data_IF_930340811314
#
_entry.id   IF_930340811314
#
_cell.length_a   1.000
_cell.length_b   1.000
_cell.length_c   1.000
_cell.angle_alpha   90.00
_cell.angle_beta   90.00
_cell.angle_gamma   90.00
#
_symmetry.space_group_name_H-M   'P 1'
#
loop_
_entity.id
_entity.type
_entity.pdbx_description
1 polymer ?
#
# COMPACT_ATOMS: atom_id res chain seq x y z
N UNK A 1 -11.63 10.61 20.72
CA UNK A 1 -12.78 9.65 19.99
C UNK A 1 -12.64 8.33 20.77
N UNK A 2 -13.82 7.86 19.99
CA UNK A 2 -14.29 6.13 20.49
C UNK A 2 -13.06 5.16 19.84
N UNK A 3 -12.11 4.73 20.32
CA UNK A 3 -11.13 3.59 19.89
C UNK A 3 -11.32 2.71 19.62
N UNK A 4 -12.96 2.28 19.78
CA UNK A 4 -13.08 1.12 19.52
C UNK A 4 -14.87 0.90 18.81
N UNK A 5 -14.89 1.87 17.94
CA UNK A 5 -16.24 1.59 17.50
C UNK A 5 -16.53 1.18 16.49
N UNK A 6 -15.60 0.98 15.46
CA UNK A 6 -15.83 -0.04 14.59
C UNK A 6 -16.19 -1.61 15.08
N UNK A 7 -14.98 -1.98 16.38
CA UNK A 7 -15.52 -3.31 17.14
C UNK A 7 -16.38 -3.62 17.37
N UNK A 8 -16.81 -2.58 18.20
CA UNK A 8 -18.72 -2.43 18.48
C UNK A 8 -19.50 -2.92 17.69
N UNK A 9 -19.81 -1.68 16.89
CA UNK A 9 -20.49 -1.52 15.69
C UNK A 9 -20.70 -3.58 15.13
N UNK A 10 -19.08 -3.92 14.53
CA UNK A 10 -19.17 -5.16 13.87
C UNK A 10 -19.11 -5.99 15.10
N UNK A 11 -19.17 -6.39 16.46
CA UNK A 11 -19.44 -7.40 16.85
C UNK A 11 -21.60 -7.58 16.91
N UNK A 12 -21.41 -6.24 17.25
CA UNK A 12 -23.31 -5.91 17.08
C UNK A 12 -23.88 -6.69 15.94
N UNK A 13 -23.27 -6.71 14.49
CA UNK A 13 -23.33 -7.18 13.74
C UNK A 13 -23.28 -8.80 13.49
N UNK A 14 -23.03 -9.13 14.72
CA UNK A 14 -22.46 -10.80 15.23
C UNK A 14 -21.35 -11.33 13.76
N UNK A 15 -20.32 -10.94 13.97
CA UNK A 15 -19.01 -11.03 13.25
C UNK A 15 -18.49 -11.56 14.31
N UNK A 16 -17.83 -12.23 13.64
CA UNK A 16 -17.11 -13.49 14.71
C UNK A 16 -15.64 -12.67 15.14
N UNK A 17 -15.26 -12.69 16.80
CA UNK A 17 -14.07 -11.92 17.35
C UNK A 17 -13.18 -12.63 16.89
N UNK A 18 -12.67 -13.79 16.84
CA UNK A 18 -11.51 -14.49 15.95
C UNK A 18 -11.06 -13.41 14.24
N UNK A 19 -12.15 -13.62 13.89
CA UNK A 19 -12.15 -13.11 12.29
C UNK A 19 -11.81 -11.75 12.56
N UNK A 20 -12.28 -10.89 13.03
CA UNK A 20 -12.10 -9.42 13.19
C UNK A 20 -10.27 -9.32 14.06
N UNK A 21 -10.17 -10.22 14.75
CA UNK A 21 -8.73 -9.96 15.71
C UNK A 21 -7.65 -10.42 14.43
N UNK A 22 -8.16 -11.62 13.17
CA UNK A 22 -7.52 -11.51 12.24
C UNK A 22 -7.20 -10.93 10.49
N UNK A 23 -8.64 -9.73 11.02
CA UNK A 23 -8.56 -9.11 10.32
C UNK A 23 -7.94 -7.78 9.21
N UNK A 24 -6.78 -7.73 10.53
CA UNK A 24 -5.53 -6.43 10.53
C UNK A 24 -6.20 -4.83 10.64
N UNK A 25 -7.83 -5.26 10.65
CA UNK A 25 -8.22 -3.69 10.68
C UNK A 25 -8.28 -3.38 12.46
N UNK A 26 -8.09 -4.07 13.35
CA UNK A 26 -7.97 -4.10 14.94
C UNK A 26 -6.37 -3.88 15.14
N UNK A 27 -6.16 -3.70 16.42
CA UNK A 27 -4.87 -3.71 17.07
C UNK A 27 -5.39 -4.24 18.77
N UNK A 28 -4.94 -5.27 18.86
CA UNK A 28 -4.53 -5.68 20.31
C UNK A 28 -3.40 -5.24 21.27
N UNK A 29 -3.75 -4.52 22.83
CA UNK A 29 -3.04 -3.98 23.24
C UNK A 29 -2.61 -5.15 24.67
N UNK A 30 -1.68 -5.22 24.81
CA UNK A 30 -1.58 -6.23 25.85
C UNK A 30 -2.13 -5.78 27.07
N UNK A 31 -3.07 -6.52 27.79
CA UNK A 31 -2.98 -6.54 29.24
C UNK A 31 -4.75 -6.37 28.85
N UNK A 32 -5.51 -6.09 27.74
CA UNK A 32 -6.58 -5.54 27.77
C UNK A 32 -7.43 -6.63 26.91
N UNK A 33 -8.58 -7.12 27.16
CA UNK A 33 -9.21 -8.04 26.10
C UNK A 33 -10.36 -7.72 25.23
N UNK A 34 -9.67 -6.30 24.73
CA UNK A 34 -10.51 -5.47 24.23
C UNK A 34 -9.73 -5.13 22.74
N UNK A 35 -10.26 -5.25 21.41
CA UNK A 35 -9.60 -4.77 20.31
C UNK A 35 -10.06 -3.41 19.82
N UNK A 36 -8.81 -2.45 19.07
CA UNK A 36 -8.54 -1.20 19.14
C UNK A 36 -8.74 -1.34 17.90
N UNK A 37 -9.98 0.03 17.38
CA UNK A 37 -9.02 0.22 15.98
C UNK A 37 -8.43 1.04 15.39
N UNK A 38 -7.80 0.17 14.41
CA UNK A 38 -6.30 0.70 14.06
C UNK A 38 -6.62 1.61 13.36
N UNK A 39 -7.30 2.12 12.37
CA UNK A 39 -7.17 3.64 11.81
C UNK A 39 -8.14 4.89 12.03
N UNK A 40 -8.01 4.88 13.49
CA UNK A 40 -9.01 5.28 14.08
C UNK A 40 -8.50 7.08 13.72
N UNK A 41 -9.20 8.08 13.85
CA UNK A 41 -8.69 9.67 13.06
C UNK A 41 -8.00 9.74 12.12
N UNK A 42 -8.47 8.73 10.69
CA UNK A 42 -7.20 8.87 9.63
C UNK A 42 -8.14 8.87 8.20
N UNK A 43 -7.86 9.26 7.51
CA UNK A 43 -8.38 9.38 6.09
C UNK A 43 -7.81 7.53 5.35
N UNK A 44 -8.83 6.92 5.31
CA UNK A 44 -8.91 5.23 4.82
C UNK A 44 -8.90 5.48 2.87
N UNK A 45 -7.94 4.88 2.89
CA UNK A 45 -7.60 3.95 1.37
C UNK A 45 -7.67 2.60 1.11
N UNK A 46 -8.72 1.80 0.88
CA UNK A 46 -8.50 0.91 0.59
C UNK A 46 -7.96 0.30 -0.52
N UNK A 47 -7.13 -1.01 -0.32
CA UNK A 47 -5.45 -1.61 -0.99
C UNK A 47 -6.57 -2.74 -1.67
N UNK A 48 -6.84 -2.70 -2.90
CA UNK A 48 -7.31 -3.58 -3.92
C UNK A 48 -6.41 -4.66 -4.39
N UNK A 49 -6.84 -5.93 -4.57
CA UNK A 49 -6.11 -6.90 -5.15
C UNK A 49 -5.62 -6.86 -7.18
N UNK A 50 -5.56 -7.35 -7.42
CA UNK A 50 -5.74 -7.75 -9.08
C UNK A 50 -7.23 -8.05 -9.33
N UNK A 51 -7.69 -8.43 -8.87
CA UNK A 51 -9.32 -8.41 -9.24
C UNK A 51 -10.68 -7.61 -8.42
N UNK A 52 -9.84 -6.30 -8.28
CA UNK A 52 -10.42 -4.95 -7.60
C UNK A 52 -11.05 -5.43 -6.39
N UNK A 53 -10.86 -6.85 -5.48
CA UNK A 53 -11.41 -6.58 -4.22
C UNK A 53 -10.05 -6.11 -3.20
N UNK A 54 -11.22 -5.37 -2.19
CA UNK A 54 -10.54 -5.02 -0.93
C UNK A 54 -9.85 -6.24 -0.19
N UNK A 55 -8.51 -6.08 0.03
CA UNK A 55 -7.75 -6.76 0.75
C UNK A 55 -7.68 -6.74 2.26
N UNK A 56 -6.85 -5.14 2.08
CA UNK A 56 -6.59 -4.53 3.22
C UNK A 56 -6.71 -3.05 3.20
N UNK A 57 -6.30 -1.84 3.82
CA UNK A 57 -6.51 -0.72 4.17
C UNK A 57 -5.18 -0.22 4.55
N UNK A 58 -5.19 1.13 4.17
CA UNK A 58 -3.99 2.42 4.44
C UNK A 58 -4.96 3.13 5.06
N UNK A 59 -3.96 4.13 6.28
CA UNK A 59 -4.73 5.29 6.79
C UNK A 59 -3.74 6.71 6.77
N UNK A 60 -3.86 7.68 6.32
CA UNK A 60 -3.20 9.16 6.60
C UNK A 60 -3.94 9.58 7.53
N UNK A 61 -2.53 10.07 8.79
CA UNK A 61 -3.32 10.97 9.54
C UNK A 61 -3.85 12.43 8.90
N UNK A 62 -4.97 12.82 9.02
CA UNK A 62 -5.77 14.14 9.33
C UNK A 62 -4.71 15.42 9.50
N UNK A 63 -4.39 15.35 10.83
CA UNK A 63 -3.31 16.48 11.73
C UNK A 63 -2.17 15.17 12.24
N UNK A 64 -1.47 16.10 11.95
CA UNK A 64 -0.31 15.54 12.64
C UNK A 64 -0.29 16.27 14.46
N UNK A 65 -0.49 15.16 14.93
CA UNK A 65 -0.99 15.77 16.65
C UNK A 65 0.84 16.05 17.04
N UNK A 66 0.73 16.61 17.58
CA UNK A 66 2.47 16.94 18.82
C UNK A 66 2.02 15.63 19.63
N UNK A 67 4.02 15.71 19.30
CA UNK A 67 4.59 14.58 20.53
C UNK A 67 3.97 14.46 21.77
N UNK A 68 3.28 13.14 22.08
CA UNK A 68 3.48 13.13 24.03
C UNK A 68 4.25 13.22 24.34
N UNK A 69 4.22 13.02 25.61
CA UNK A 69 4.66 13.33 26.73
C UNK A 69 5.96 12.36 26.56
N UNK A 70 5.70 11.22 25.84
CA UNK A 70 6.66 9.84 25.78
C UNK A 70 8.17 10.24 24.17
N UNK A 71 7.65 11.51 23.57
CA UNK A 71 8.04 11.77 22.62
C UNK A 71 7.55 10.94 21.72
N UNK A 72 6.36 9.92 21.46
CA UNK A 72 5.96 9.25 20.27
C UNK A 72 5.14 9.88 19.33
N UNK A 73 5.46 9.71 18.10
CA UNK A 73 4.62 10.69 16.86
C UNK A 73 4.06 9.72 16.26
N UNK A 74 2.65 9.94 16.24
CA UNK A 74 2.19 8.72 15.08
C UNK A 74 2.18 8.47 13.79
N UNK A 75 2.44 7.72 13.70
CA UNK A 75 3.00 7.69 11.96
C UNK A 75 2.09 7.91 11.10
N UNK A 76 2.69 8.57 9.86
CA UNK A 76 2.01 9.43 9.13
C UNK A 76 1.02 8.98 8.14
N UNK A 77 1.67 7.58 7.96
CA UNK A 77 1.05 6.54 7.77
C UNK A 77 0.89 5.46 8.40
N UNK A 78 -0.53 4.37 7.86
CA UNK A 78 -0.72 3.51 8.58
C UNK A 78 -1.00 2.21 7.58
N UNK A 79 -0.50 1.03 7.70
CA UNK A 79 -0.83 0.11 6.62
C UNK A 79 -1.52 -1.06 7.39
N UNK A 80 -2.45 -1.53 6.71
CA UNK A 80 -3.03 -2.92 7.34
C UNK A 80 -1.55 -4.08 7.87
N UNK A 81 -1.33 -4.50 8.87
CA UNK A 81 -0.40 -5.90 8.75
C UNK A 81 -0.80 -6.86 7.96
N UNK A 82 0.23 -7.67 7.54
CA UNK A 82 -0.40 -9.01 6.19
C UNK A 82 -0.91 -9.63 7.19
N UNK A 83 -2.18 -10.51 6.31
CA UNK A 83 -3.35 -11.26 6.60
C UNK A 83 -3.44 -12.27 5.60
N UNK A 84 -3.90 -13.52 5.78
CA UNK A 84 -4.75 -14.20 5.12
C UNK A 84 -5.28 -13.92 3.42
N UNK A 85 -5.68 -12.55 3.38
CA UNK A 85 -6.23 -11.94 2.15
C UNK A 85 -4.87 -10.70 2.10
N UNK A 86 -4.01 -10.48 2.45
CA UNK A 86 -2.96 -9.29 2.12
C UNK A 86 -1.75 -9.65 2.74
N UNK A 87 -1.10 -9.96 1.73
CA UNK A 87 0.74 -10.00 1.26
C UNK A 87 1.31 -8.61 0.88
N UNK A 88 1.70 -8.01 1.41
CA UNK A 88 2.71 -6.16 0.64
C UNK A 88 3.53 -7.05 -0.18
N UNK A 89 4.35 -7.91 0.36
CA UNK A 89 5.31 -8.31 -1.38
C UNK A 89 4.99 -8.94 -2.49
N UNK A 90 3.88 -9.17 -2.93
CA UNK A 90 2.81 -9.60 -3.75
C UNK A 90 1.81 -8.23 -4.29
N UNK A 91 1.99 -7.00 -3.44
CA UNK A 91 1.01 -5.88 -3.70
C UNK A 91 1.40 -5.94 -4.41
N UNK A 92 0.61 -4.24 -5.57
CA UNK A 92 1.46 -3.34 -5.77
C UNK A 92 0.05 -2.68 -6.03
N UNK A 93 0.01 -1.39 -5.63
CA UNK A 93 -1.45 -1.07 -5.80
C UNK A 93 -1.80 0.09 -6.49
N UNK A 94 -3.03 0.41 -6.96
CA UNK A 94 -3.67 0.83 -8.02
C UNK A 94 -3.49 -0.46 -9.70
N UNK A 95 -2.83 -1.41 -9.12
CA UNK A 95 -2.84 -2.44 -10.44
C UNK A 95 -4.02 -3.01 -11.08
N UNK A 96 -5.09 -3.22 -10.21
CA UNK A 96 -6.18 -3.61 -10.70
C UNK A 96 -6.92 -2.49 -11.80
N UNK A 97 -7.19 -1.00 -11.66
CA UNK A 97 -7.16 -0.24 -12.26
C UNK A 97 -6.00 -0.27 -13.78
N UNK A 98 -5.05 0.23 -12.96
CA UNK A 98 -3.93 0.34 -14.20
C UNK A 98 -3.42 -0.88 -15.27
N UNK A 99 -4.07 -2.10 -14.95
CA UNK A 99 -3.47 -2.85 -15.96
C UNK A 99 -4.10 -3.13 -17.38
N UNK A 100 -4.97 -2.44 -17.37
CA UNK A 100 -5.84 -2.13 -18.92
C UNK A 100 -4.75 -1.65 -19.63
N UNK A 101 -4.61 -0.41 -19.17
CA UNK A 101 -3.82 0.43 -19.95
C UNK A 101 -2.37 0.12 -19.81
N UNK A 102 -1.56 -0.12 -19.13
CA UNK A 102 -0.18 -0.73 -18.46
C UNK A 102 -0.31 -2.00 -20.07
N UNK A 103 -1.23 -2.69 -20.43
CA UNK A 103 -1.12 -3.66 -21.56
C UNK A 103 -1.34 -2.90 -22.63
N UNK A 104 -2.30 -2.07 -22.97
CA UNK A 104 -2.58 -1.37 -23.73
C UNK A 104 -1.14 -0.65 -24.56
N UNK A 105 -0.27 -0.13 -23.54
CA UNK A 105 0.62 1.04 -23.93
C UNK A 105 1.90 -0.05 -23.35
N UNK A 106 2.14 -1.29 -22.81
CA UNK A 106 3.05 -2.01 -22.90
C UNK A 106 3.93 -1.63 -21.45
N UNK A 107 3.75 -0.02 -20.93
CA UNK A 107 4.61 0.35 -20.22
C UNK A 107 3.75 0.60 -19.06
N UNK A 108 4.33 0.68 -17.92
CA UNK A 108 4.30 0.76 -16.24
C UNK A 108 5.16 1.58 -15.91
N UNK A 109 4.00 3.21 -14.97
CA UNK A 109 4.79 3.85 -14.24
C UNK A 109 4.79 3.63 -13.08
N UNK A 110 6.02 3.28 -11.81
CA UNK A 110 6.51 3.14 -11.10
C UNK A 110 6.59 3.91 -9.76
N UNK A 111 5.80 4.48 -8.84
CA UNK A 111 5.83 5.08 -7.77
C UNK A 111 6.68 4.36 -6.49
N UNK A 112 6.76 5.19 -5.62
CA UNK A 112 6.85 4.49 -4.19
C UNK A 112 5.72 5.02 -3.52
N UNK A 113 5.00 5.53 -3.50
CA UNK A 113 3.79 6.19 -2.42
C UNK A 113 2.54 5.66 -3.33
N UNK A 114 1.42 5.72 -2.77
CA UNK A 114 -0.03 5.43 -3.16
C UNK A 114 -0.60 7.27 -3.86
N UNK A 115 0.00 7.78 -2.99
CA UNK A 115 -0.07 9.21 -2.98
C UNK A 115 0.17 9.67 -4.52
N UNK A 116 1.54 9.60 -4.82
CA UNK A 116 2.07 9.58 -6.19
C UNK A 116 1.13 9.15 -7.20
N UNK A 117 0.72 7.56 -6.74
CA UNK A 117 0.08 7.24 -7.94
C UNK A 117 -1.36 8.25 -8.38
N UNK A 118 -1.93 8.49 -6.97
CA UNK A 118 -3.51 8.99 -7.20
C UNK A 118 -3.15 10.53 -7.61
N UNK A 119 -2.10 11.10 -7.51
CA UNK A 119 -1.82 12.58 -8.15
C UNK A 119 -1.75 12.17 -9.68
N UNK A 120 -0.61 11.42 -10.08
CA UNK A 120 -0.78 11.12 -11.51
C UNK A 120 -1.77 10.44 -12.10
N UNK A 121 -2.59 9.68 -11.63
CA UNK A 121 -3.84 9.24 -11.80
C UNK A 121 -5.01 10.13 -12.56
N UNK A 122 -5.00 11.66 -11.23
CA UNK A 122 -5.93 12.48 -11.62
C UNK A 122 -5.27 13.39 -12.68
N UNK A 123 -3.91 13.68 -12.73
CA UNK A 123 -3.41 14.07 -13.63
C UNK A 123 -3.21 13.42 -15.07
N UNK A 124 -4.38 12.65 -15.44
CA UNK A 124 -4.21 11.29 -16.20
C UNK A 124 -2.98 10.43 -16.76
N UNK A 125 -2.56 10.05 -15.97
CA UNK A 125 -1.30 8.93 -15.70
C UNK A 125 -1.86 7.88 -15.44
N UNK A 126 -2.68 6.36 -16.24
CA UNK A 126 -3.49 5.89 -15.87
C UNK A 126 -2.85 4.03 -15.80
N UNK A 127 -1.52 4.25 -16.29
CA UNK A 127 -0.69 3.35 -16.02
C UNK A 127 -0.04 3.01 -15.18
N UNK A 128 0.22 3.79 -13.55
CA UNK A 128 0.68 4.22 -12.55
C UNK A 128 0.35 3.27 -11.47
N UNK A 129 1.45 2.71 -10.85
CA UNK A 129 1.35 1.57 -9.40
C UNK A 129 2.56 1.90 -8.94
N UNK A 130 1.90 2.12 -7.24
CA UNK A 130 3.06 1.80 -6.45
C UNK A 130 3.44 0.39 -5.81
N UNK A 131 4.72 0.09 -5.08
CA UNK A 131 5.59 -0.65 -4.18
C UNK A 131 5.03 -0.51 -2.62
N UNK A 132 4.41 0.74 -2.04
CA UNK A 132 3.68 0.87 -1.30
C UNK A 132 4.26 0.51 -0.06
N UNK A 133 5.89 2.03 -0.10
CA UNK A 133 6.85 1.96 1.08
C UNK A 133 7.84 1.11 1.58
N UNK A 134 7.88 0.13 0.74
CA UNK A 134 8.91 -1.05 0.54
C UNK A 134 9.18 -1.40 -0.91
N UNK A 135 11.14 -1.22 -0.23
CA UNK A 135 11.69 -1.59 -2.14
C UNK A 135 10.74 -3.09 -2.62
N UNK A 136 10.86 -2.60 -4.19
CA UNK A 136 10.51 -3.59 -5.22
C UNK A 136 10.63 -4.97 -5.00
N UNK A 137 9.44 -5.69 -4.77
CA UNK A 137 9.98 -7.41 -4.41
C UNK A 137 10.24 -8.18 -5.73
N UNK A 138 10.67 -9.59 -5.83
CA UNK A 138 10.80 -10.30 -6.59
C UNK A 138 9.28 -10.94 -7.23
N UNK A 139 8.02 -10.49 -6.03
CA UNK A 139 7.02 -11.18 -6.70
C UNK A 139 5.80 -10.26 -7.17
N UNK A 140 6.43 -8.65 -7.03
CA UNK A 140 6.17 -7.79 -7.56
C UNK A 140 6.76 -7.78 -9.36
N UNK A 141 7.92 -7.55 -8.95
CA UNK A 141 8.53 -8.13 -10.66
C UNK A 141 8.26 -8.96 -10.86
N UNK A 142 7.68 -10.25 -10.87
CA UNK A 142 7.00 -11.08 -11.73
C UNK A 142 5.73 -10.65 -12.19
N UNK A 143 4.90 -9.71 -11.21
CA UNK A 143 3.70 -9.19 -11.42
C UNK A 143 4.11 -8.72 -13.16
N UNK A 144 4.52 -7.64 -12.79
CA UNK A 144 5.42 -6.64 -13.85
C UNK A 144 5.35 -7.26 -15.14
N UNK A 145 6.66 -8.33 -15.16
CA UNK A 145 7.23 -8.73 -15.90
C UNK A 145 5.93 -9.21 -17.17
N UNK A 146 4.91 -9.98 -16.96
CA UNK A 146 4.24 -10.17 -17.40
C UNK A 146 2.94 -9.42 -18.06
N UNK A 147 3.29 -7.69 -17.79
CA UNK A 147 2.07 -6.72 -18.17
C UNK A 147 2.49 -5.87 -18.92
N UNK A 148 4.14 -5.71 -18.91
CA UNK A 148 4.64 -4.72 -19.62
C UNK A 148 5.88 -5.09 -20.09
N UNK A 149 6.49 -4.06 -21.11
CA UNK A 149 8.32 -4.08 -21.74
C UNK A 149 8.98 -3.07 -21.20
N UNK A 150 8.10 -2.00 -21.06
CA UNK A 150 8.71 -0.68 -20.45
C UNK A 150 8.80 -0.42 -18.83
N UNK A 151 9.56 -0.05 -18.16
CA UNK A 151 9.30 0.14 -16.92
C UNK A 151 9.40 1.66 -16.61
N UNK A 152 9.27 3.07 -16.47
CA UNK A 152 9.24 4.45 -16.27
C UNK A 152 9.49 4.18 -14.71
N UNK A 153 10.74 4.62 -13.76
CA UNK A 153 10.72 4.75 -12.42
C UNK A 153 10.31 6.04 -12.13
N UNK A 154 9.40 6.46 -10.85
CA UNK A 154 8.96 7.66 -10.77
C UNK A 154 8.98 7.70 -9.28
N UNK A 155 10.49 7.24 -8.74
CA UNK A 155 10.29 7.40 -7.25
C UNK A 155 10.97 8.81 -6.76
N UNK A 156 11.17 9.02 -5.43
CA UNK A 156 11.34 10.72 -4.99
C UNK A 156 12.98 10.72 -5.94
N UNK A 157 12.60 11.78 -5.82
CA UNK A 157 14.56 12.66 -6.27
C UNK A 157 15.31 12.65 -4.86
N UNK A 158 14.81 12.25 -3.24
CA UNK A 158 15.45 12.58 -2.08
C UNK A 158 16.52 11.73 -2.33
N UNK A 159 17.60 11.29 -1.52
CA UNK A 159 19.04 9.98 -1.06
C UNK A 159 18.52 8.47 -1.01
N UNK A 160 17.21 8.30 -0.12
CA UNK A 160 16.39 7.64 -0.38
C UNK A 160 16.18 6.43 -1.07
N UNK A 161 15.27 7.66 -1.67
CA UNK A 161 14.52 7.33 -3.30
C UNK A 161 15.67 7.11 -4.43
N UNK A 162 16.52 7.48 -4.82
CA UNK A 162 17.61 7.54 -5.74
C UNK A 162 17.91 6.08 -4.85
N UNK A 163 18.61 5.55 -3.58
CA UNK A 163 18.54 4.55 -3.39
C UNK A 163 17.71 3.25 -3.80
N UNK A 164 16.27 3.36 -3.27
CA UNK A 164 15.49 2.59 -4.11
C UNK A 164 15.56 2.29 -5.32
N UNK A 165 15.31 3.42 -6.22
CA UNK A 165 15.89 3.22 -7.38
C UNK A 165 16.97 2.37 -8.24
N UNK A 166 17.97 2.32 -7.70
CA UNK A 166 18.96 1.68 -7.74
C UNK A 166 18.90 0.14 -7.56
N UNK A 167 17.84 -0.26 -6.18
CA UNK A 167 17.66 -1.52 -5.90
C UNK A 167 16.38 -1.77 -6.94
N UNK A 168 15.63 -1.19 -7.31
CA UNK A 168 14.96 -1.48 -8.33
C UNK A 168 15.05 -1.84 -9.57
N UNK A 169 16.18 -1.07 -10.04
CA UNK A 169 16.34 -1.68 -11.61
C UNK A 169 17.35 -3.07 -11.07
N UNK A 170 18.23 -2.79 -10.71
CA UNK A 170 18.75 -4.75 -9.80
C UNK A 170 18.13 -5.80 -9.79
N UNK A 171 16.37 -5.63 -9.16
CA UNK A 171 15.20 -6.57 -9.45
C UNK A 171 15.02 -6.78 -10.49
N UNK A 172 14.72 -5.42 -11.65
CA UNK A 172 13.89 -5.41 -12.56
C UNK A 172 14.77 -6.28 -13.70
N UNK A 173 16.08 -6.00 -13.93
CA UNK A 173 16.59 -6.58 -14.74
C UNK A 173 17.09 -8.38 -14.40
N UNK A 174 16.95 -8.54 -13.28
CA UNK A 174 16.99 -10.11 -13.38
C UNK A 174 16.21 -11.18 -13.98
N UNK A 175 15.02 -10.46 -14.46
CA UNK A 175 13.92 -11.80 -14.63
C UNK A 175 13.52 -11.75 -16.47
N UNK A 176 13.89 -10.71 -17.03
CA UNK A 176 13.48 -9.64 -18.12
C UNK A 176 14.61 -9.05 -18.19
N UNK A 177 14.68 -8.10 -19.80
CA UNK A 177 15.11 -6.69 -20.15
C UNK A 177 13.97 -6.41 -20.46
N UNK A 178 13.75 -4.94 -19.34
CA UNK A 178 12.62 -3.91 -19.67
C UNK A 178 13.85 -3.10 -20.74
N UNK A 179 12.79 -1.99 -20.98
CA UNK A 179 13.15 -0.89 -21.46
C UNK A 179 12.99 -0.06 -20.64
N UNK A 180 13.61 0.20 -19.03
CA UNK A 180 14.17 1.00 -17.91
C UNK A 180 14.27 2.36 -18.21
N UNK A 181 13.76 3.92 -17.91
CA UNK A 181 13.73 4.73 -17.70
C UNK A 181 13.32 5.42 -15.94
N UNK A 182 13.78 6.46 -15.98
CA UNK A 182 14.21 7.54 -14.79
C UNK A 182 13.44 8.38 -15.41
N UNK A 183 12.12 8.65 -14.55
CA UNK A 183 11.70 10.24 -14.41
C UNK A 183 12.05 11.33 -13.29
#
# INVERSE_FOLDING_TARGET
SNRTALFQMLKAKAFDEGLLQESGIFTDRQGQNELFDRFSARIIFPLRNAKGKTVAFSGRILHASPADDTGYHEAKYLNSPETLLFNKRDFLFNFDKARSEIRRHSEVMLFEGYMDVISAWQAGVKNGVASMGTSLTEEQNRILTKTADKIVIAYDGDRPGVEATKRAIEILERNKHFDISIF
#
